data_IF_324397559787
#
_entry.id   IF_324397559787
#
_cell.length_a   1.000
_cell.length_b   1.000
_cell.length_c   1.000
_cell.angle_alpha   90.00
_cell.angle_beta   90.00
_cell.angle_gamma   90.00
#
_symmetry.space_group_name_H-M   'P 1'
#
loop_
_entity.id
_entity.type
_entity.pdbx_description
1 polymer ?
#
# COMPACT_ATOMS: atom_id res chain seq x y z
N UNK A 1 0.18 -13.69 -17.72
CA UNK A 1 -0.78 -13.20 -16.47
C UNK A 1 -0.15 -13.34 -15.52
N UNK A 2 1.02 -12.60 -15.08
CA UNK A 2 1.68 -12.92 -14.26
C UNK A 2 1.92 -11.28 -13.04
N UNK A 3 1.80 -10.98 -11.90
CA UNK A 3 2.21 -10.04 -11.12
C UNK A 3 1.08 -9.74 -10.18
N UNK A 4 0.04 -10.49 -9.58
CA UNK A 4 -1.07 -9.92 -8.94
C UNK A 4 -1.04 -9.92 -7.29
N UNK A 5 0.61 -10.08 -7.00
CA UNK A 5 1.00 -10.22 -5.73
C UNK A 5 2.71 -9.26 -5.66
N UNK A 6 2.68 -8.91 -4.22
CA UNK A 6 4.02 -8.15 -4.02
C UNK A 6 4.95 -9.41 -4.00
N UNK A 7 6.00 -8.78 -3.98
CA UNK A 7 7.61 -9.71 -3.35
C UNK A 7 7.03 -10.56 -2.41
N UNK A 8 6.63 -10.42 -1.33
CA UNK A 8 6.55 -10.65 0.01
C UNK A 8 4.80 -11.25 0.09
N UNK A 9 4.33 -11.77 -1.18
CA UNK A 9 3.28 -12.49 -0.99
C UNK A 9 1.79 -12.05 -1.18
N UNK A 10 1.65 -10.25 -0.85
CA UNK A 10 -0.16 -9.90 -0.27
C UNK A 10 -0.34 -9.49 -1.96
N UNK A 11 -1.65 -9.65 -2.23
CA UNK A 11 -2.28 -9.38 -3.35
C UNK A 11 -2.31 -7.90 -3.40
N UNK A 12 -2.05 -7.71 -4.74
CA UNK A 12 -2.11 -6.05 -4.79
C UNK A 12 -3.59 -5.54 -4.88
N UNK A 13 -4.60 -6.22 -5.17
CA UNK A 13 -6.08 -6.17 -5.48
C UNK A 13 -6.58 -5.27 -3.96
N UNK A 14 -5.90 -6.22 -2.85
CA UNK A 14 -6.49 -6.41 -1.36
C UNK A 14 -5.77 -5.27 -0.92
N UNK A 15 -4.64 -4.80 -1.31
CA UNK A 15 -3.96 -3.80 -0.53
C UNK A 15 -4.56 -2.44 -1.38
N UNK A 16 -4.93 -2.49 -2.76
CA UNK A 16 -5.63 -0.87 -3.02
C UNK A 16 -6.79 -1.03 -2.58
N UNK A 17 -7.83 -2.13 -1.88
CA UNK A 17 -9.06 -1.85 -1.47
C UNK A 17 -8.87 -1.22 -0.11
N UNK A 18 -7.82 -2.03 0.12
CA UNK A 18 -7.71 -1.50 1.61
C UNK A 18 -7.06 0.06 2.04
N UNK A 19 -5.94 0.58 1.06
CA UNK A 19 -5.84 1.97 0.84
C UNK A 19 -7.22 2.97 0.46
N UNK A 20 -7.56 2.56 -0.52
CA UNK A 20 -9.05 2.86 -0.96
C UNK A 20 -9.87 3.55 0.59
N UNK A 21 -9.94 3.10 1.37
CA UNK A 21 -10.15 2.97 3.04
C UNK A 21 -9.86 4.19 3.75
N UNK A 22 -8.60 4.78 3.48
CA UNK A 22 -7.59 5.54 3.88
C UNK A 22 -7.85 6.61 3.11
N UNK A 23 -8.50 7.87 4.29
CA UNK A 23 -8.80 9.00 3.33
C UNK A 23 -7.22 9.60 3.27
N UNK A 24 -7.31 10.31 2.07
CA UNK A 24 -6.02 11.35 2.04
C UNK A 24 -4.81 10.36 0.99
N UNK A 25 -4.72 9.35 0.87
CA UNK A 25 -4.53 8.61 0.04
C UNK A 25 -5.06 8.41 -1.27
N UNK A 26 -3.94 9.01 -2.33
CA UNK A 26 -4.27 8.71 -3.93
C UNK A 26 -3.83 7.59 -4.58
N UNK A 27 -4.90 6.86 -4.99
CA UNK A 27 -4.09 5.62 -6.15
C UNK A 27 -4.27 5.70 -7.81
N UNK A 28 -2.99 6.29 -8.12
CA UNK A 28 -2.70 6.37 -9.34
C UNK A 28 -2.45 5.18 -10.32
N UNK A 29 -2.93 4.84 -11.30
CA UNK A 29 -2.19 3.49 -12.15
C UNK A 29 -1.90 4.46 -13.00
N UNK A 30 -0.66 4.05 -13.12
CA UNK A 30 0.41 3.83 -14.52
C UNK A 30 0.57 3.04 -15.28
N UNK A 31 1.72 3.33 -16.54
CA UNK A 31 1.86 2.38 -17.74
C UNK A 31 3.28 1.51 -17.38
N UNK A 32 3.79 2.20 -16.30
CA UNK A 32 5.81 1.22 -15.57
C UNK A 32 5.49 1.26 -14.52
N UNK A 33 4.63 1.32 -13.54
CA UNK A 33 4.39 1.01 -12.04
C UNK A 33 2.64 0.67 -12.03
N UNK A 34 1.93 -0.98 -11.94
CA UNK A 34 0.84 -1.09 -11.90
C UNK A 34 0.00 -0.31 -10.72
N UNK A 35 0.65 0.36 -9.98
CA UNK A 35 0.00 1.11 -9.07
C UNK A 35 0.85 2.26 -8.47
N UNK A 36 0.23 3.74 -8.00
CA UNK A 36 1.29 4.46 -7.70
C UNK A 36 0.63 5.13 -6.73
N UNK A 37 0.91 5.27 -5.40
CA UNK A 37 0.30 5.88 -3.72
C UNK A 37 0.90 7.18 -3.92
N UNK A 38 -0.20 8.63 -3.61
CA UNK A 38 -0.15 9.40 -3.65
C UNK A 38 -0.24 10.35 -2.09
N UNK A 39 0.16 10.67 -1.46
CA UNK A 39 -0.22 11.63 -0.39
C UNK A 39 0.05 13.26 -0.89
N UNK A 40 -0.87 14.69 -0.80
CA UNK A 40 0.12 15.63 -0.76
C UNK A 40 1.16 16.09 -0.25
N UNK A 41 1.85 15.45 1.14
CA UNK A 41 2.80 15.89 1.84
C UNK A 41 3.59 14.85 1.79
N UNK A 42 3.78 13.53 0.61
CA UNK A 42 4.94 12.49 0.46
C UNK A 42 5.48 11.85 -0.51
N UNK A 43 6.28 11.94 -0.68
CA UNK A 43 6.99 11.12 -2.00
C UNK A 43 6.04 9.38 -2.14
N UNK A 44 5.73 9.69 -3.39
CA UNK A 44 4.93 8.73 -3.92
C UNK A 44 5.82 7.52 -3.73
N UNK A 45 4.70 6.48 -3.34
CA UNK A 45 5.00 4.90 -3.09
C UNK A 45 4.65 4.26 -4.33
N UNK A 46 5.24 3.06 -4.82
CA UNK A 46 5.21 2.62 -5.88
C UNK A 46 4.94 1.48 -5.82
N UNK A 47 3.72 0.52 -6.05
CA UNK A 47 3.09 -0.37 -5.65
C UNK A 47 2.83 -1.57 -6.81
N UNK A 48 3.80 -2.22 -6.64
CA UNK A 48 4.03 -3.68 -7.77
C UNK A 48 4.18 -5.01 -7.52
N UNK A 49 4.25 -6.05 -8.30
CA UNK A 49 5.17 -7.30 -8.04
C UNK A 49 5.82 -7.08 -7.23
N UNK A 50 7.18 -6.75 -7.74
CA UNK A 50 8.67 -6.20 -7.59
C UNK A 50 8.59 -5.50 -5.33
N UNK A 51 7.46 -4.86 -5.85
CA UNK A 51 7.42 -3.87 -4.54
C UNK A 51 7.44 -4.92 -3.14
N UNK A 52 7.49 -4.90 -1.98
CA UNK A 52 7.91 -5.07 -0.64
C UNK A 52 7.25 -4.85 0.26
N UNK A 53 6.27 -5.10 0.25
CA UNK A 53 4.95 -4.38 0.67
C UNK A 53 5.54 -4.02 2.67
N UNK A 54 6.10 -5.13 3.04
CA UNK A 54 6.22 -4.88 4.63
C UNK A 54 7.52 -3.72 4.65
N UNK A 55 8.41 -3.66 3.81
CA UNK A 55 9.79 -2.61 3.56
C UNK A 55 9.41 -1.53 3.13
N UNK A 56 8.11 -1.74 2.18
CA UNK A 56 7.88 0.12 1.77
C UNK A 56 6.54 0.24 1.84
N UNK A 57 5.91 0.17 1.92
CA UNK A 57 4.02 -0.28 1.73
C UNK A 57 3.95 0.34 3.09
N UNK A 58 4.11 -0.36 4.28
CA UNK A 58 4.28 -0.08 5.71
C UNK A 58 4.67 1.52 6.04
N UNK A 59 6.00 1.04 6.14
CA UNK A 59 6.36 2.90 6.60
C UNK A 59 5.72 3.70 5.60
N UNK A 60 5.63 3.66 4.74
CA UNK A 60 5.04 4.84 3.55
C UNK A 60 3.60 5.60 4.12
N UNK A 61 2.64 4.46 4.82
CA UNK A 61 1.38 3.98 5.13
C UNK A 61 1.39 4.33 6.51
N UNK A 62 2.46 4.12 7.28
CA UNK A 62 2.55 4.54 9.05
C UNK A 62 2.61 6.51 8.79
N UNK A 63 3.69 6.91 7.88
CA UNK A 63 3.81 7.83 7.82
C UNK A 63 2.58 8.91 7.46
N UNK A 64 2.28 8.06 6.56
CA UNK A 64 0.89 8.33 5.83
C UNK A 64 -0.60 9.07 7.12
N UNK A 65 -0.31 7.96 7.61
CA UNK A 65 -1.79 7.94 8.73
C UNK A 65 -1.46 8.52 9.68
N UNK A 66 -0.02 8.22 10.33
CA UNK A 66 0.47 8.90 11.84
C UNK A 66 0.17 7.24 12.59
N UNK A 67 -0.30 5.76 12.27
CA UNK A 67 -0.11 4.72 12.72
C UNK A 67 0.95 4.31 12.90
N UNK A 68 1.43 3.40 14.19
CA UNK A 68 2.62 2.74 13.85
C UNK A 68 2.83 1.44 13.05
N UNK A 69 4.35 1.05 12.22
CA UNK A 69 4.11 0.14 11.69
C UNK A 69 3.74 -1.30 12.21
N UNK A 70 3.47 -1.37 13.34
CA UNK A 70 2.79 -2.75 13.40
C UNK A 70 1.12 -2.67 13.47
N UNK A 71 1.12 -1.96 13.66
CA UNK A 71 -0.66 -1.57 13.31
C UNK A 71 -0.66 -1.67 12.11
N UNK A 72 -0.47 -0.93 10.80
CA UNK A 72 -0.44 -0.48 9.39
C UNK A 72 0.01 -2.25 8.46
N UNK A 73 0.94 -2.64 9.27
CA UNK A 73 1.45 -4.19 8.77
C UNK A 73 0.16 -5.14 9.04
N UNK A 74 -0.09 -4.95 10.75
CA UNK A 74 -1.64 -5.85 11.28
C UNK A 74 -2.57 -5.40 10.26
N UNK A 75 -2.79 -4.64 10.03
CA UNK A 75 -4.31 -4.10 9.24
C UNK A 75 -4.04 -4.96 7.60
N UNK A 76 -2.70 -4.38 6.75
CA UNK A 76 -2.49 -5.43 5.71
C UNK A 76 -2.45 -6.53 5.69
N UNK A 77 -2.05 -7.76 7.19
CA UNK A 77 -1.88 -8.77 7.26
C UNK A 77 -3.36 -9.51 7.21
N UNK A 78 -4.65 -8.42 8.19
CA UNK A 78 -5.84 -9.25 8.33
C UNK A 78 -7.02 -8.85 6.93
N UNK A 79 -6.02 -8.02 6.24
CA UNK A 79 -6.89 -7.48 4.88
C UNK A 79 -8.32 -6.63 5.57
N UNK A 80 -7.98 -6.33 6.71
CA UNK A 80 -8.82 -5.17 7.75
C UNK A 80 -8.33 -3.94 8.27
N UNK A 81 -8.78 -2.22 7.65
CA UNK A 81 -8.58 -1.03 8.51
C UNK A 81 -9.53 -0.38 9.36
N UNK A 82 -8.80 -0.89 10.95
CA UNK A 82 -9.80 -0.59 12.25
C UNK A 82 -9.52 1.14 11.78
N UNK A 83 -10.46 1.19 11.54
CA UNK A 83 -10.83 3.10 11.62
C UNK A 83 -11.51 3.25 13.17
#
# INVERSE_FOLDING_TARGET
>A
MGGKKTRDGHKISDLTKLIRKIGGIEIVSGSKHPFLLKTENQIACPLGPSTHARQMLVPWLAQATGYQNKEVYSAIQSRRWYN
#
